data_IF_182341651302
#
_entry.id   IF_182341651302
#
_cell.length_a   1.000
_cell.length_b   1.000
_cell.length_c   1.000
_cell.angle_alpha   90.00
_cell.angle_beta   90.00
_cell.angle_gamma   90.00
#
_symmetry.space_group_name_H-M   'P 1'
#
loop_
_entity.id
_entity.type
_entity.pdbx_description
1 polymer ?
#
# COMPACT_ATOMS: atom_id res chain seq x y z
N UNK A 1 -1.31 -46.29 -11.62
CA UNK A 1 -0.69 -45.03 -11.31
C UNK A 1 -1.71 -44.06 -11.54
N UNK A 2 -2.22 -43.15 -11.18
CA UNK A 2 -2.88 -42.18 -11.02
C UNK A 2 -2.07 -40.62 -11.01
N UNK A 3 -1.92 -40.12 -12.27
CA UNK A 3 -1.29 -38.79 -12.19
C UNK A 3 -1.16 -37.87 -11.58
N UNK A 4 -0.98 -37.19 -10.83
CA UNK A 4 -0.50 -36.26 -9.94
C UNK A 4 0.31 -34.72 -10.26
N UNK A 5 -0.26 -34.10 -11.66
CA UNK A 5 0.06 -33.00 -12.28
C UNK A 5 -0.58 -31.77 -11.92
N UNK A 6 -1.82 -31.65 -11.13
CA UNK A 6 -2.41 -31.00 -11.06
C UNK A 6 -2.13 -30.03 -10.20
N UNK A 7 -2.16 -30.50 -9.38
CA UNK A 7 -1.55 -29.90 -8.19
C UNK A 7 -0.31 -28.78 -7.80
N UNK A 8 0.83 -29.25 -8.63
CA UNK A 8 1.86 -28.14 -8.76
C UNK A 8 1.73 -27.15 -9.57
N UNK A 9 0.73 -27.25 -10.39
CA UNK A 9 0.27 -25.66 -11.48
C UNK A 9 -0.37 -24.65 -10.78
N UNK A 10 -1.02 -25.56 -9.43
CA UNK A 10 -2.01 -24.74 -8.74
C UNK A 10 -1.68 -23.77 -7.64
N UNK A 11 -0.41 -24.63 -7.28
CA UNK A 11 0.70 -23.94 -6.58
C UNK A 11 1.32 -23.06 -6.50
N UNK A 12 2.23 -22.98 -7.58
CA UNK A 12 3.14 -22.30 -8.64
C UNK A 12 2.44 -20.67 -9.27
N UNK A 13 0.99 -20.96 -9.49
CA UNK A 13 0.27 -19.96 -9.62
C UNK A 13 -0.25 -18.68 -8.45
N UNK A 14 -0.47 -19.78 -7.16
CA UNK A 14 -0.69 -18.97 -5.88
C UNK A 14 0.31 -18.60 -4.91
N UNK A 15 1.87 -18.56 -5.49
CA UNK A 15 2.25 -17.95 -5.79
C UNK A 15 3.35 -17.15 -6.43
N UNK A 16 3.28 -16.82 -7.19
CA UNK A 16 3.20 -15.81 -8.11
C UNK A 16 2.30 -14.75 -8.10
N UNK A 17 1.21 -14.64 -7.22
CA UNK A 17 0.04 -13.92 -6.51
C UNK A 17 0.79 -13.19 -5.41
N UNK A 18 1.25 -13.67 -4.76
CA UNK A 18 2.30 -13.31 -3.33
C UNK A 18 3.67 -12.39 -3.76
N UNK A 19 4.00 -12.73 -5.42
CA UNK A 19 5.05 -11.51 -5.51
C UNK A 19 5.08 -10.41 -6.18
N UNK A 20 5.55 -9.02 -6.06
CA UNK A 20 5.77 -7.67 -6.55
C UNK A 20 5.84 -8.04 -8.44
N UNK A 21 5.94 -7.23 -9.49
CA UNK A 21 5.65 -7.54 -10.65
C UNK A 21 7.49 -7.61 -10.83
N UNK A 22 8.27 -8.46 -11.42
CA UNK A 22 9.96 -8.73 -11.16
C UNK A 22 10.44 -7.41 -12.24
N UNK A 23 9.59 -6.77 -13.16
CA UNK A 23 9.87 -4.98 -13.84
C UNK A 23 9.85 -3.80 -12.58
N UNK A 24 9.11 -4.09 -12.00
CA UNK A 24 9.15 -2.99 -10.80
C UNK A 24 10.46 -3.21 -9.66
N UNK A 25 10.35 -4.50 -9.11
CA UNK A 25 11.36 -4.66 -8.48
C UNK A 25 12.63 -4.17 -9.30
N UNK A 26 13.00 -4.63 -10.39
CA UNK A 26 14.46 -4.32 -10.92
C UNK A 26 14.52 -3.12 -11.19
N UNK A 27 13.37 -2.10 -11.94
CA UNK A 27 13.47 -1.04 -11.91
C UNK A 27 14.01 0.02 -10.48
N UNK A 28 13.38 -0.54 -9.50
CA UNK A 28 13.56 0.08 -8.24
C UNK A 28 15.01 -0.06 -7.80
N UNK A 29 15.43 -1.09 -8.14
CA UNK A 29 16.98 -2.02 -7.72
C UNK A 29 18.02 -1.24 -8.74
N UNK A 30 17.68 -0.99 -9.78
CA UNK A 30 18.21 0.20 -10.75
C UNK A 30 18.59 1.32 -10.39
N UNK A 31 17.77 2.08 -9.65
CA UNK A 31 17.87 3.20 -9.31
C UNK A 31 19.38 3.43 -8.00
N UNK A 32 19.55 2.06 -7.39
CA UNK A 32 20.27 2.81 -6.60
C UNK A 32 21.46 2.03 -7.06
N UNK A 33 22.06 2.00 -8.38
CA UNK A 33 23.29 1.38 -8.94
C UNK A 33 23.53 2.40 -9.98
N UNK A 34 24.84 2.38 -10.57
CA UNK A 34 25.18 2.96 -11.94
C UNK A 34 24.60 2.84 -13.19
N UNK A 35 24.07 4.22 -14.00
CA UNK A 35 23.80 3.79 -14.85
C UNK A 35 23.80 2.34 -16.14
N UNK A 36 25.30 2.11 -16.20
CA UNK A 36 25.82 1.08 -16.91
C UNK A 36 25.84 -0.32 -16.37
N UNK A 37 25.22 -0.11 -14.91
CA UNK A 37 25.03 -1.84 -14.01
C UNK A 37 24.52 -2.30 -14.35
N UNK A 38 24.86 -3.71 -14.82
CA UNK A 38 23.84 -5.01 -14.82
C UNK A 38 23.14 -5.41 -13.56
N UNK A 39 21.59 -6.19 -13.64
CA UNK A 39 21.80 -6.94 -12.53
C UNK A 39 21.26 -8.17 -13.02
N UNK A 40 21.93 -9.45 -12.28
CA UNK A 40 21.38 -10.60 -12.94
C UNK A 40 19.72 -11.38 -12.27
N UNK A 41 19.75 -12.38 -12.79
CA UNK A 41 18.07 -12.77 -13.11
C UNK A 41 18.16 -13.31 -11.60
N UNK A 42 18.43 -14.11 -11.10
CA UNK A 42 18.53 -14.32 -9.58
C UNK A 42 18.73 -13.33 -8.29
N UNK A 43 19.29 -12.33 -8.69
CA UNK A 43 19.13 -11.36 -7.70
C UNK A 43 17.90 -10.90 -7.64
N UNK A 44 17.30 -10.36 -8.93
CA UNK A 44 15.88 -10.07 -8.98
C UNK A 44 15.22 -10.94 -8.14
N UNK A 45 15.24 -11.85 -8.65
CA UNK A 45 14.34 -13.19 -8.20
C UNK A 45 14.33 -13.10 -7.07
N UNK A 46 15.48 -13.09 -6.12
CA UNK A 46 16.04 -13.09 -4.85
C UNK A 46 15.69 -11.71 -4.00
N UNK A 47 15.35 -10.45 -4.63
CA UNK A 47 14.88 -9.53 -4.39
C UNK A 47 13.70 -9.26 -3.99
N UNK A 48 12.83 -10.01 -5.01
CA UNK A 48 11.48 -10.29 -5.03
C UNK A 48 10.66 -11.25 -4.37
N UNK A 49 11.39 -11.93 -3.84
CA UNK A 49 11.10 -13.01 -2.22
C UNK A 49 11.11 -12.24 -1.29
N UNK A 50 12.62 -11.64 -0.85
CA UNK A 50 12.74 -11.02 0.28
C UNK A 50 12.15 -9.59 0.46
N UNK A 51 11.16 -8.91 -0.76
CA UNK A 51 10.45 -7.82 -0.38
C UNK A 51 8.83 -8.54 0.28
N UNK A 52 8.52 -9.79 -0.60
CA UNK A 52 7.22 -10.25 -0.30
C UNK A 52 7.47 -10.72 1.02
N UNK A 53 8.84 -11.50 1.58
CA UNK A 53 8.97 -11.46 3.17
C UNK A 53 8.91 -10.62 3.91
N UNK A 54 9.59 -9.05 3.57
CA UNK A 54 9.60 -7.76 4.21
C UNK A 54 7.96 -7.58 4.51
N UNK A 55 7.02 -7.39 3.32
CA UNK A 55 5.98 -6.97 3.62
C UNK A 55 5.11 -7.64 4.64
N UNK A 56 5.69 -9.43 4.63
CA UNK A 56 4.50 -10.22 5.37
C UNK A 56 5.07 -10.21 7.30
N UNK A 57 6.74 -9.90 7.05
CA UNK A 57 6.95 -9.48 8.50
C UNK A 57 6.78 -8.08 9.12
N UNK A 58 6.36 -6.79 8.32
CA UNK A 58 6.22 -5.46 9.15
C UNK A 58 4.92 -5.97 9.21
N UNK A 59 3.81 -6.48 8.09
CA UNK A 59 2.08 -6.85 8.89
C UNK A 59 1.99 -7.85 9.92
N UNK A 60 3.20 -8.38 10.20
CA UNK A 60 2.60 -9.59 10.88
C UNK A 60 2.88 -8.96 12.53
N UNK A 61 4.08 -8.01 13.02
CA UNK A 61 4.38 -6.66 13.59
C UNK A 61 3.39 -6.34 14.35
N UNK A 62 2.86 -5.40 12.76
CA UNK A 62 1.96 -4.51 12.97
C UNK A 62 0.38 -5.15 13.49
N UNK A 63 0.22 -6.26 12.90
CA UNK A 63 -1.25 -7.13 13.22
C UNK A 63 -0.81 -7.48 14.85
N UNK A 64 -0.22 -7.86 15.65
CA UNK A 64 0.28 -8.29 16.80
C UNK A 64 0.05 -6.79 17.65
N UNK A 65 0.61 -5.99 17.27
CA UNK A 65 0.20 -4.76 18.09
C UNK A 65 -1.00 -4.33 17.91
N UNK A 66 -1.76 -3.91 16.46
CA UNK A 66 -3.51 -3.64 16.64
C UNK A 66 -4.63 -5.23 17.29
N UNK A 67 -3.98 -6.34 17.39
CA UNK A 67 -4.75 -7.29 17.99
C UNK A 67 -4.67 -6.92 19.97
N UNK A 68 -3.33 -6.73 20.28
CA UNK A 68 -2.86 -6.53 21.71
C UNK A 68 -4.23 -4.90 21.99
N UNK A 69 -4.26 -3.82 20.99
CA UNK A 69 -5.28 -3.15 21.27
C UNK A 69 -6.40 -3.51 21.03
N UNK A 70 -6.77 -4.63 21.14
CA UNK A 70 -8.32 -5.06 20.61
C UNK A 70 -9.17 -4.31 19.43
N UNK A 71 -8.17 -4.04 18.62
CA UNK A 71 -8.62 -3.84 16.87
C UNK A 71 -8.68 -4.81 16.03
N UNK A 72 -9.55 -4.73 15.10
CA UNK A 72 -9.33 -6.08 14.20
C UNK A 72 -9.12 -5.21 12.85
N UNK A 73 -8.63 -3.95 12.74
CA UNK A 73 -8.11 -3.13 11.95
C UNK A 73 -7.05 -2.66 11.83
N UNK A 74 -5.84 -2.74 10.99
CA UNK A 74 -4.36 -2.07 11.27
C UNK A 74 -4.19 -0.68 10.39
N UNK A 75 -3.82 0.47 10.94
CA UNK A 75 -4.10 1.41 10.80
C UNK A 75 -2.63 2.10 10.60
N UNK A 76 -2.31 3.34 10.13
CA UNK A 76 -1.19 3.80 10.08
C UNK A 76 -0.17 3.97 10.87
N UNK A 77 -0.66 4.30 12.32
CA UNK A 77 0.16 4.01 13.51
C UNK A 77 0.57 2.54 13.93
N UNK A 78 -0.25 1.65 13.71
CA UNK A 78 0.35 0.64 13.82
C UNK A 78 1.70 0.08 13.00
N UNK A 79 1.70 0.29 11.36
CA UNK A 79 2.63 0.11 10.87
C UNK A 79 4.19 1.19 11.49
N UNK A 80 3.73 2.21 11.40
CA UNK A 80 4.66 2.89 12.73
C UNK A 80 5.33 2.75 13.71
N UNK A 81 4.78 1.69 14.33
CA UNK A 81 4.89 1.32 15.39
C UNK A 81 6.21 -0.13 15.03
N UNK A 82 5.46 -1.10 14.40
CA UNK A 82 5.99 -2.02 13.43
C UNK A 82 7.52 -1.59 13.42
N UNK A 83 7.68 -0.45 12.25
CA UNK A 83 9.14 -0.23 11.79
C UNK A 83 10.13 0.42 12.48
N UNK A 84 9.55 0.91 13.95
CA UNK A 84 10.14 1.44 14.90
C UNK A 84 10.98 0.28 15.95
N UNK A 85 9.81 -0.55 16.18
CA UNK A 85 10.62 -1.97 17.20
C UNK A 85 11.44 -2.43 16.43
N UNK A 86 11.32 -2.79 15.48
CA UNK A 86 11.71 -3.99 14.38
C UNK A 86 13.68 -2.88 13.82
N UNK A 87 13.40 -2.36 14.39
CA UNK A 87 14.65 -1.06 14.04
C UNK A 87 15.20 -0.42 12.82
N UNK A 88 13.71 -0.32 12.29
CA UNK A 88 13.59 0.69 11.33
C UNK A 88 13.44 2.09 11.06
N UNK A 89 14.16 2.83 12.32
CA UNK A 89 13.46 4.03 12.60
C UNK A 89 13.43 5.01 11.53
N UNK A 90 14.97 5.00 10.76
CA UNK A 90 14.52 6.01 9.82
C UNK A 90 13.70 5.90 8.81
N UNK A 91 13.71 4.48 8.33
CA UNK A 91 12.15 4.60 7.43
C UNK A 91 10.50 5.17 7.92
N UNK A 92 10.84 4.83 9.72
CA UNK A 92 9.51 5.16 10.15
C UNK A 92 9.65 6.66 10.48
N UNK A 93 10.82 7.21 10.62
CA UNK A 93 10.35 9.03 10.32
C UNK A 93 9.73 9.23 8.76
N UNK A 94 10.17 8.81 7.70
CA UNK A 94 9.48 9.16 6.39
C UNK A 94 8.40 8.85 6.58
N UNK A 95 7.94 7.51 6.73
CA UNK A 95 6.90 7.45 6.72
C UNK A 95 5.83 7.63 7.33
N UNK A 96 5.83 8.52 8.88
CA UNK A 96 5.33 9.47 9.33
C UNK A 96 4.73 10.93 8.60
N UNK A 97 5.83 11.10 7.89
CA UNK A 97 5.56 12.66 7.00
C UNK A 97 4.15 11.72 5.77
N UNK A 98 4.76 10.82 5.70
CA UNK A 98 4.06 10.43 4.34
C UNK A 98 2.21 10.18 4.61
N UNK A 99 2.29 9.45 5.84
CA UNK A 99 1.17 9.71 6.58
C UNK A 99 0.42 11.13 6.82
N UNK A 100 1.13 11.81 7.46
CA UNK A 100 0.73 13.23 7.41
C UNK A 100 0.39 14.14 6.14
N UNK A 101 0.65 13.54 5.17
CA UNK A 101 0.12 14.33 4.12
C UNK A 101 -0.89 13.41 3.29
N UNK A 102 -0.76 11.86 3.63
CA UNK A 102 -1.95 11.67 3.04
C UNK A 102 -3.28 11.54 3.49
N UNK A 103 -3.31 12.08 5.16
CA UNK A 103 -4.39 12.63 5.69
C UNK A 103 -4.76 13.57 5.14
N UNK A 104 -4.10 14.97 5.08
CA UNK A 104 -4.44 15.97 4.68
C UNK A 104 -4.98 16.04 3.22
N UNK A 105 -4.33 14.71 2.14
CA UNK A 105 -4.81 15.17 0.53
C UNK A 105 -6.12 14.36 0.93
N UNK A 106 -6.65 12.93 1.57
CA UNK A 106 -7.66 12.71 1.24
C UNK A 106 -8.69 13.64 2.17
N UNK A 107 -8.45 14.34 2.99
CA UNK A 107 -9.48 15.26 3.77
C UNK A 107 -9.64 16.41 2.53
N UNK A 108 -8.84 17.17 1.72
CA UNK A 108 -9.05 18.10 0.39
C UNK A 108 -10.00 17.64 -0.50
N UNK A 109 -10.01 15.60 -0.66
CA UNK A 109 -10.74 14.98 -1.67
C UNK A 109 -12.04 15.08 -1.16
N UNK A 110 -12.25 14.80 0.23
CA UNK A 110 -13.95 14.97 0.50
C UNK A 110 -14.22 16.38 0.73
N UNK A 111 -13.58 16.96 0.63
CA UNK A 111 -13.83 18.69 1.04
C UNK A 111 -14.32 18.75 -0.71
N UNK A 112 -13.57 18.84 -1.88
CA UNK A 112 -14.05 19.13 -3.27
C UNK A 112 -15.50 18.47 -3.49
N UNK A 113 -15.47 17.15 -3.19
CA UNK A 113 -16.86 16.15 -3.37
C UNK A 113 -17.79 16.70 -2.97
N UNK A 114 -17.71 17.51 -1.15
CA UNK A 114 -18.74 17.71 -0.35
C UNK A 114 -18.78 19.15 -0.93
N UNK A 115 -18.85 19.75 -2.54
CA UNK A 115 -19.21 21.41 -2.48
C UNK A 115 -19.93 21.02 -3.87
N UNK A 116 -20.32 19.77 -4.14
CA UNK A 116 -21.62 19.69 -5.51
C UNK A 116 -23.16 19.62 -4.54
N UNK A 117 -23.65 19.42 -3.63
CA UNK A 117 -24.48 18.89 -2.60
C UNK A 117 -25.36 20.10 -1.95
N UNK A 118 -25.19 21.45 -2.19
CA UNK A 118 -25.90 22.63 -1.79
C UNK A 118 -26.24 24.04 -2.85
N UNK A 119 -27.42 23.11 -2.86
CA UNK A 119 -28.71 23.91 -4.01
C UNK A 119 -29.50 23.24 -4.56
N UNK A 120 -30.87 22.48 -4.22
CA UNK A 120 -31.82 23.45 -3.77
C UNK A 120 -32.84 22.42 -2.92
N UNK A 121 -33.59 23.15 -1.98
CA UNK A 121 -34.33 23.03 -1.11
C UNK A 121 -35.51 23.01 -1.15
N UNK A 122 -36.53 22.23 -1.44
CA UNK A 122 -37.51 22.29 -0.34
C UNK A 122 -39.00 21.05 -0.65
N UNK A 123 -39.37 20.41 1.25
CA UNK A 123 -40.15 19.77 1.53
C UNK A 123 -40.80 18.59 0.98
N UNK A 124 -40.63 17.21 1.67
CA UNK A 124 -41.51 16.58 2.25
C UNK A 124 -41.57 15.33 3.24
N UNK A 125 -41.88 15.20 4.20
CA UNK A 125 -41.89 14.61 4.93
C UNK A 125 -42.82 13.28 5.20
N UNK A 126 -42.23 12.12 5.47
CA UNK A 126 -43.33 10.67 5.20
C UNK A 126 -42.00 9.62 5.74
N UNK A 127 -42.45 8.55 6.90
CA UNK A 127 -42.21 7.38 7.66
C UNK A 127 -41.61 6.54 6.41
N UNK A 128 -40.36 5.64 6.90
CA UNK A 128 -40.44 4.33 7.69
C UNK A 128 -39.49 3.18 7.60
N UNK A 129 -39.63 2.35 8.55
CA UNK A 129 -38.27 1.11 9.04
C UNK A 129 -37.85 0.52 7.95
N UNK A 130 -36.62 0.01 7.79
CA UNK A 130 -36.03 -0.96 7.63
C UNK A 130 -34.28 -1.04 7.64
N UNK A 131 -33.86 -2.00 8.40
CA UNK A 131 -32.56 -2.88 8.85
C UNK A 131 -32.27 -3.20 7.05
N UNK A 132 -31.24 -2.76 6.65
CA UNK A 132 -30.27 -3.82 6.10
C UNK A 132 -28.50 -3.58 6.40
N UNK A 133 -27.84 -4.21 6.72
CA UNK A 133 -26.03 -4.09 6.57
C UNK A 133 -25.53 -4.10 5.31
N UNK A 134 -25.26 -3.13 4.68
CA UNK A 134 -24.50 -3.05 3.42
C UNK A 134 -23.10 -2.55 3.73
N UNK A 135 -22.06 -3.35 3.61
CA UNK A 135 -20.76 -2.64 3.28
C UNK A 135 -20.48 -2.38 2.20
N UNK A 136 -20.81 -1.20 1.66
CA UNK A 136 -20.07 -0.16 0.87
C UNK A 136 -18.81 -0.14 0.48
N UNK A 137 -17.71 -1.44 0.02
CA UNK A 137 -16.36 -0.96 -0.46
C UNK A 137 -16.26 0.02 -1.21
N UNK A 138 -15.95 1.02 -1.15
CA UNK A 138 -15.66 2.06 -2.03
C UNK A 138 -14.31 1.57 -2.80
N UNK A 139 -14.08 1.00 -3.88
CA UNK A 139 -13.07 0.69 -4.74
C UNK A 139 -12.69 2.09 -5.48
N UNK A 140 -11.40 2.65 -4.89
CA UNK A 140 -10.45 3.82 -5.79
C UNK A 140 -9.67 2.88 -6.92
N UNK A 141 -10.35 3.28 -7.92
CA UNK A 141 -9.14 2.62 -8.81
C UNK A 141 -7.97 3.03 -8.64
N UNK A 142 -7.21 2.00 -9.20
CA UNK A 142 -5.66 1.15 -8.56
C UNK A 142 -4.44 2.13 -9.68
N UNK A 143 -4.67 3.51 -10.43
CA UNK A 143 -4.32 3.83 -11.38
C UNK A 143 -3.68 5.38 -10.94
N UNK A 144 -3.79 5.47 -9.66
CA UNK A 144 -3.16 6.92 -9.22
C UNK A 144 -1.97 6.81 -7.77
N UNK A 145 -1.92 5.91 -7.71
CA UNK A 145 -0.76 5.43 -6.33
C UNK A 145 0.75 6.13 -7.12
N UNK A 146 1.14 5.77 -8.17
CA UNK A 146 2.50 5.85 -9.05
C UNK A 146 2.68 7.62 -8.93
N UNK A 147 1.93 8.02 -9.80
CA UNK A 147 1.71 9.79 -10.37
C UNK A 147 2.01 10.56 -9.34
N UNK A 148 1.41 10.17 -7.97
CA UNK A 148 1.18 11.19 -6.52
C UNK A 148 2.25 11.40 -6.09
N UNK A 149 3.69 10.69 -6.61
CA UNK A 149 5.08 11.68 -5.82
C UNK A 149 5.49 12.81 -6.42
N UNK A 150 5.79 13.59 -6.20
CA UNK A 150 6.17 15.08 -6.53
C UNK A 150 8.15 14.68 -6.62
N UNK A 151 8.56 14.97 -7.96
CA UNK A 151 9.19 14.95 -8.37
C UNK A 151 10.43 16.37 -8.24
N UNK A 152 10.93 16.19 -6.46
CA UNK A 152 11.28 17.20 -5.96
C UNK A 152 12.27 16.72 -5.12
N UNK A 153 13.26 15.56 -6.17
CA UNK A 153 14.78 15.38 -5.05
C UNK A 153 15.89 15.52 -6.12
N UNK A 154 15.43 15.35 -7.47
CA UNK A 154 16.60 16.11 -8.43
C UNK A 154 17.12 17.08 -9.20
N UNK A 155 16.05 18.27 -8.17
CA UNK A 155 16.43 19.30 -8.80
C UNK A 155 18.02 20.03 -8.07
N UNK A 156 17.97 19.04 -7.03
CA UNK A 156 19.37 19.99 -5.77
C UNK A 156 20.01 19.40 -6.00
N UNK A 157 20.92 18.57 -6.72
CA UNK A 157 22.07 18.04 -7.15
C UNK A 157 22.50 18.34 -8.13
N UNK A 158 22.18 19.09 -9.12
CA UNK A 158 23.16 19.89 -10.34
C UNK A 158 23.57 21.65 -9.94
N UNK A 159 23.83 21.75 -9.24
CA UNK A 159 24.62 23.46 -8.37
C UNK A 159 25.62 23.00 -8.01
N UNK A 160 26.45 22.27 -7.65
CA UNK A 160 27.87 22.18 -6.92
C UNK A 160 28.27 21.64 -8.32
#
# INVERSE_FOLDING_TARGET
MSNNSGDEADFDLKEQDRFLPIANVARIMKKSLPDNAKIAKEAKECVQECVSEFISFITSEASDRCAQEKRKTINGEDILWAMQSLGFENYAEALKVYLSKYRETTKNLDRATGKEKEEDGQGQQMFATGDQSGLATSSLPQANYFNAMPNTFMDQQKTQ
#
